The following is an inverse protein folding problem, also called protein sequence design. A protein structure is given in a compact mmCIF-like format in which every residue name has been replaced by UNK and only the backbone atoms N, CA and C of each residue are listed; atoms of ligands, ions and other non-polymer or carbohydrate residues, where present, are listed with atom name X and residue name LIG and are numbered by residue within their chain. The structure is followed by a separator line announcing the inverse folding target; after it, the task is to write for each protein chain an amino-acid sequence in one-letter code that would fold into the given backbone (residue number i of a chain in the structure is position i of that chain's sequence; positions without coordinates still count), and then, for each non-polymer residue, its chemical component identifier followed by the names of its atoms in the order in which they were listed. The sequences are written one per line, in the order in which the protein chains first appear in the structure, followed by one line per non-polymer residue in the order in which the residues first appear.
data_IF_318628205572
#
_entry.id   IF_318628205572
#
_cell.length_a   1.000
_cell.length_b   1.000
_cell.length_c   1.000
_cell.angle_alpha   90.00
_cell.angle_beta   90.00
_cell.angle_gamma   90.00
#
_symmetry.space_group_name_H-M   'P 1'
#
loop_
_entity.id
_entity.type
_entity.pdbx_description
1 polymer ?
#
# COMPACT_ATOMS: atom_id res chain seq x y z
N UNK A 1 -13.86 -8.48 18.96
CA UNK A 1 -13.29 -7.17 19.98
C UNK A 1 -13.35 -6.19 19.39
N UNK A 2 -13.97 -5.04 20.16
CA UNK A 2 -13.66 -3.57 19.29
C UNK A 2 -11.97 -3.19 18.86
N UNK A 3 -10.99 -3.90 19.77
CA UNK A 3 -9.57 -3.05 19.59
C UNK A 3 -8.97 -4.77 18.70
N UNK A 4 -9.68 -5.43 17.88
CA UNK A 4 -9.21 -6.10 16.72
C UNK A 4 -8.12 -5.32 15.65
N UNK A 5 -7.24 -5.66 15.20
CA UNK A 5 -6.44 -5.29 14.19
C UNK A 5 -7.23 -5.14 12.97
N UNK A 6 -7.41 -3.56 12.31
CA UNK A 6 -7.82 -3.16 11.34
C UNK A 6 -9.39 -2.70 11.54
N UNK A 7 -9.99 -2.71 12.82
CA UNK A 7 -11.04 -2.70 13.02
C UNK A 7 -11.02 -0.97 12.88
N UNK A 8 -12.12 -0.52 12.04
CA UNK A 8 -12.74 0.57 12.07
C UNK A 8 -13.57 1.33 13.15
N UNK A 9 -13.03 1.89 13.89
CA UNK A 9 -13.57 2.82 15.00
C UNK A 9 -13.55 3.62 15.05
N UNK A 10 -14.49 4.67 16.23
CA UNK A 10 -14.12 5.86 16.52
C UNK A 10 -14.21 6.14 18.44
N UNK A 11 -12.59 6.58 18.52
CA UNK A 11 -12.10 6.46 19.68
C UNK A 11 -12.42 7.27 20.12
N UNK A 12 -12.50 7.45 21.95
CA UNK A 12 -12.47 8.68 22.41
C UNK A 12 -11.51 8.22 23.67
N UNK A 13 -10.76 9.22 23.82
CA UNK A 13 -9.43 9.11 24.74
C UNK A 13 -8.63 10.56 24.97
N UNK A 14 -7.79 10.55 26.14
CA UNK A 14 -7.40 11.57 26.95
C UNK A 14 -5.82 11.25 26.31
N UNK A 15 -5.41 12.19 25.45
CA UNK A 15 -3.70 12.65 25.54
C UNK A 15 -2.71 13.64 26.13
N UNK A 16 -2.33 13.25 27.08
CA UNK A 16 -1.50 13.95 27.99
C UNK A 16 -0.25 14.20 27.52
N UNK A 17 0.38 15.45 27.46
CA UNK A 17 1.48 16.08 27.24
C UNK A 17 2.53 15.36 28.38
N UNK A 18 3.87 14.96 27.53
CA UNK A 18 4.85 13.98 28.33
C UNK A 18 4.43 12.56 28.65
N UNK A 19 3.40 11.97 28.43
CA UNK A 19 2.86 10.73 28.45
C UNK A 19 3.39 9.77 27.02
N UNK A 20 3.93 8.50 27.15
CA UNK A 20 4.07 8.26 25.48
C UNK A 20 2.66 7.26 25.20
N UNK A 21 2.10 6.73 25.97
CA UNK A 21 0.79 6.03 26.51
C UNK A 21 -0.47 6.71 26.20
N UNK A 22 -1.43 7.06 25.52
CA UNK A 22 -2.57 7.53 25.66
C UNK A 22 -3.69 6.87 26.57
N UNK A 23 -4.47 7.97 27.45
CA UNK A 23 -5.97 6.90 27.70
C UNK A 23 -6.42 6.41 27.09
N UNK A 24 -7.48 5.85 27.06
CA UNK A 24 -8.50 5.09 25.82
C UNK A 24 -9.81 5.43 26.87
N UNK A 25 -10.66 5.83 26.51
CA UNK A 25 -12.03 6.23 27.05
C UNK A 25 -12.61 5.35 27.11
N UNK A 26 -13.24 5.36 25.56
CA UNK A 26 -13.94 4.03 25.10
C UNK A 26 -13.69 4.09 23.17
N UNK A 27 -14.60 3.26 22.55
CA UNK A 27 -14.55 2.59 21.50
C UNK A 27 -15.84 2.11 21.45
N UNK A 28 -16.55 3.15 19.49
CA UNK A 28 -17.53 2.61 18.97
C UNK A 28 -16.95 1.40 17.91
N UNK A 29 -17.52 1.03 17.64
CA UNK A 29 -17.06 0.00 16.38
C UNK A 29 -18.30 0.43 15.00
N UNK A 30 -17.20 0.48 14.34
CA UNK A 30 -17.89 1.41 13.10
C UNK A 30 -17.91 0.29 12.10
N UNK A 31 -16.62 -0.92 11.75
CA UNK A 31 -16.58 -1.54 10.69
C UNK A 31 -15.51 -3.05 11.10
N UNK A 32 -16.17 -3.90 10.54
CA UNK A 32 -14.41 -4.86 11.69
C UNK A 32 -14.97 -5.52 9.82
N UNK A 33 -13.54 -5.85 9.80
CA UNK A 33 -13.48 -7.10 8.83
C UNK A 33 -13.14 -8.21 8.91
N UNK A 34 -13.11 -8.68 10.27
CA UNK A 34 -13.42 -9.91 10.79
C UNK A 34 -14.35 -10.07 11.56
N UNK A 35 -15.82 -9.19 10.99
CA UNK A 35 -16.90 -9.55 11.33
C UNK A 35 -17.63 -10.63 10.80
N UNK A 36 -16.77 -11.25 9.61
CA UNK A 36 -17.70 -12.40 8.76
C UNK A 36 -16.69 -13.29 8.99
N UNK A 37 -16.88 -14.54 8.29
CA UNK A 37 -16.11 -15.32 7.90
C UNK A 37 -14.47 -15.18 7.39
N UNK A 38 -13.32 -15.63 7.68
CA UNK A 38 -12.43 -15.19 7.29
C UNK A 38 -11.59 -16.24 6.21
N UNK A 39 -11.05 -16.02 5.39
CA UNK A 39 -10.67 -17.74 4.80
C UNK A 39 -9.02 -17.18 4.73
N UNK A 40 -8.01 -17.85 4.61
CA UNK A 40 -7.04 -18.02 4.91
C UNK A 40 -5.81 -17.01 3.96
N UNK A 41 -6.31 -16.67 2.32
CA UNK A 41 -5.78 -16.14 2.27
C UNK A 41 -6.67 -14.72 2.02
N UNK A 42 -7.84 -14.04 2.77
CA UNK A 42 -7.89 -12.96 3.04
C UNK A 42 -7.29 -12.44 4.51
N UNK A 43 -7.18 -13.67 5.28
CA UNK A 43 -6.33 -12.98 6.73
C UNK A 43 -4.93 -12.57 6.43
N UNK A 44 -4.27 -13.56 5.19
CA UNK A 44 -2.80 -13.21 5.03
C UNK A 44 -3.07 -11.64 4.40
N UNK A 45 -3.42 -11.40 3.71
CA UNK A 45 -3.76 -10.45 2.99
C UNK A 45 -4.31 -8.91 3.87
N UNK A 46 -5.11 -9.74 4.82
CA UNK A 46 -5.41 -8.42 5.74
C UNK A 46 -4.01 -7.96 6.96
N UNK A 47 -3.27 -9.24 7.35
CA UNK A 47 -2.14 -9.15 8.37
C UNK A 47 -1.16 -8.11 7.00
N UNK A 48 -0.86 -8.37 6.29
CA UNK A 48 -0.09 -7.64 5.36
C UNK A 48 0.07 -6.66 5.16
N UNK A 49 -1.81 -5.91 5.16
CA UNK A 49 -2.05 -4.35 5.02
C UNK A 49 -1.74 -3.63 6.30
N UNK A 50 -1.62 -4.52 7.52
CA UNK A 50 -1.61 -4.11 8.86
C UNK A 50 0.61 -4.16 9.28
N UNK A 51 0.64 -4.58 8.34
CA UNK A 51 2.14 -4.85 9.08
C UNK A 51 2.61 -4.05 8.13
N UNK A 52 2.17 -3.79 6.60
CA UNK A 52 3.05 -2.67 5.76
C UNK A 52 2.50 -1.03 6.71
N UNK A 53 1.25 -0.97 7.27
CA UNK A 53 0.79 0.17 7.95
C UNK A 53 2.10 0.55 9.31
N UNK A 54 1.75 -0.35 10.23
CA UNK A 54 2.84 -0.07 11.22
C UNK A 54 4.00 0.07 10.85
N UNK A 55 5.02 -0.30 9.47
CA UNK A 55 6.05 0.15 9.33
C UNK A 55 6.64 0.85 8.58
N UNK A 56 5.47 1.86 8.06
CA UNK A 56 5.95 2.43 7.06
C UNK A 56 5.07 3.88 7.86
N UNK A 57 4.32 3.93 8.65
CA UNK A 57 3.83 4.84 9.23
C UNK A 57 4.31 5.44 10.76
N UNK A 58 4.58 6.97 10.59
CA UNK A 58 5.28 7.65 11.76
C UNK A 58 4.23 7.06 13.19
N UNK A 59 4.72 7.33 13.98
CA UNK A 59 3.44 7.66 15.11
C UNK A 59 3.29 9.17 15.19
N UNK A 60 1.99 9.06 15.85
CA UNK A 60 1.19 10.13 16.05
C UNK A 60 1.08 11.76 14.66
N UNK A 61 1.34 10.96 13.56
CA UNK A 61 1.27 11.71 12.61
C UNK A 61 -0.16 11.34 11.79
N UNK A 62 -0.58 12.16 11.66
CA UNK A 62 -2.47 11.98 10.49
C UNK A 62 -2.29 12.13 9.12
N UNK A 63 -2.62 10.55 8.40
CA UNK A 63 -2.80 10.19 7.21
C UNK A 63 -3.83 10.24 6.66
N UNK A 64 -4.91 11.59 6.01
CA UNK A 64 -5.65 11.05 5.42
C UNK A 64 -5.88 10.18 4.39
N UNK A 65 -4.69 10.70 3.22
CA UNK A 65 -4.89 9.94 2.43
C UNK A 65 -4.99 8.60 1.88
N UNK A 66 -3.66 8.18 3.08
CA UNK A 66 -3.69 6.54 3.42
C UNK A 66 -4.58 5.87 4.17
N UNK A 67 -5.34 6.88 5.44
CA UNK A 67 -6.18 6.25 6.11
C UNK A 67 -7.43 5.62 5.03
N UNK A 68 -7.86 7.04 4.40
CA UNK A 68 -9.01 6.37 3.26
C UNK A 68 -8.41 5.23 2.34
N UNK A 69 -7.67 5.21 2.00
CA UNK A 69 -6.77 3.76 1.35
C UNK A 69 -6.99 2.82 1.00
N UNK A 70 -6.41 2.65 2.97
CA UNK A 70 -6.72 1.70 3.78
C UNK A 70 -8.04 1.02 4.03
N UNK A 71 -9.22 2.13 4.25
CA UNK A 71 -10.59 1.80 4.23
C UNK A 71 -11.30 1.05 3.12
N UNK A 72 -10.94 1.91 1.99
CA UNK A 72 -11.61 1.40 0.80
C UNK A 72 -10.50 0.04 0.26
N UNK A 73 -9.71 -0.54 0.59
CA UNK A 73 -8.91 -1.83 0.52
C UNK A 73 -9.43 -2.95 0.99
N UNK A 74 -10.08 -2.40 2.80
CA UNK A 74 -10.60 -3.51 3.84
C UNK A 74 -11.84 -3.83 3.41
N UNK A 75 -12.54 -2.77 2.65
CA UNK A 75 -13.89 -2.75 2.04
C UNK A 75 -13.83 -4.08 0.72
N UNK A 76 -12.51 -3.78 -0.41
CA UNK A 76 -12.89 -4.35 -1.24
C UNK A 76 -12.58 -6.01 -0.93
N UNK A 77 -11.44 -6.31 -0.40
CA UNK A 77 -11.25 -7.48 0.35
C UNK A 77 -12.00 -8.28 1.13
N UNK A 78 -13.18 -8.09 1.25
CA UNK A 78 -14.42 -8.79 1.44
C UNK A 78 -14.61 -10.02 0.59
N UNK A 79 -14.28 -9.72 -0.36
CA UNK A 79 -14.73 -10.03 -1.61
C UNK A 79 -13.29 -11.37 -2.09
N UNK A 80 -13.71 -12.02 -3.01
CA UNK A 80 -13.23 -13.46 -2.72
C UNK A 80 -11.28 -13.31 -3.47
N UNK A 81 -11.15 -12.42 -4.15
CA UNK A 81 -10.12 -12.01 -4.70
C UNK A 81 -9.20 -11.41 -4.15
N UNK A 82 -7.51 -11.47 -3.57
CA UNK A 82 -7.32 -10.54 -2.97
C UNK A 82 -6.00 -10.32 -3.69
N UNK A 83 -5.81 -10.69 -4.83
CA UNK A 83 -4.57 -10.11 -5.39
C UNK A 83 -4.62 -8.88 -6.17
N UNK A 84 -5.66 -8.25 -6.64
CA UNK A 84 -5.85 -6.86 -6.65
C UNK A 84 -5.55 -5.90 -5.99
N UNK A 85 -6.34 -5.73 -4.90
CA UNK A 85 -6.34 -5.06 -3.77
C UNK A 85 -5.12 -4.92 -3.10
N UNK A 86 -4.45 -6.07 -2.66
CA UNK A 86 -3.02 -5.68 -2.08
C UNK A 86 -2.18 -5.37 -3.14
N UNK A 87 -1.85 -5.53 -4.65
CA UNK A 87 -1.24 -4.81 -5.11
C UNK A 87 -1.74 -3.72 -5.60
N UNK A 88 -2.89 -3.07 -5.32
CA UNK A 88 -3.47 -1.77 -5.74
C UNK A 88 -2.94 -1.22 -4.28
N UNK A 89 -3.39 -2.11 -3.20
CA UNK A 89 -2.37 -0.79 -1.95
C UNK A 89 -1.07 -0.68 -2.32
N UNK A 90 -0.11 -2.01 -2.03
CA UNK A 90 1.20 -1.76 -2.05
C UNK A 90 1.37 -0.61 -2.72
N UNK A 91 0.84 -0.57 -4.22
CA UNK A 91 1.76 0.66 -5.80
C UNK A 91 1.08 1.71 -4.63
N UNK A 92 -0.15 2.09 -4.14
CA UNK A 92 -0.56 3.42 -3.49
C UNK A 92 0.29 3.96 -2.41
N UNK A 93 0.28 2.87 -1.34
CA UNK A 93 1.52 2.87 -0.34
C UNK A 93 2.41 3.73 -0.47
N UNK A 94 3.47 2.82 -1.78
CA UNK A 94 4.70 3.31 -1.96
C UNK A 94 5.03 4.58 -2.19
N UNK A 95 3.15 4.69 -3.17
CA UNK A 95 3.72 6.26 -4.05
C UNK A 95 3.23 7.70 -2.94
N UNK A 96 2.81 7.00 -1.83
CA UNK A 96 2.37 8.16 -0.40
C UNK A 96 2.92 8.48 0.48
N UNK A 97 3.86 7.28 0.41
CA UNK A 97 5.17 7.39 1.57
C UNK A 97 6.51 8.26 1.06
N UNK A 98 6.34 8.04 -0.68
CA UNK A 98 7.33 8.92 -1.46
C UNK A 98 8.26 7.14 -2.19
N UNK A 99 8.06 6.34 -1.84
CA UNK A 99 9.30 5.18 -2.15
C UNK A 99 9.14 4.81 -3.42
N UNK A 100 7.98 5.00 -4.25
CA UNK A 100 7.77 4.23 -5.63
C UNK A 100 8.46 5.53 -6.74
N UNK A 101 8.95 4.40 -7.64
CA UNK A 101 10.31 5.42 -8.27
C UNK A 101 9.68 5.77 -9.70
N UNK A 102 10.12 6.45 -10.92
CA UNK A 102 9.37 6.44 -11.53
C UNK A 102 9.45 5.47 -12.75
N UNK A 103 8.19 5.07 -13.53
CA UNK A 103 8.20 3.91 -14.26
C UNK A 103 8.52 4.17 -15.77
N UNK A 104 7.62 5.67 -16.22
CA UNK A 104 8.17 5.95 -17.52
C UNK A 104 9.24 6.11 -17.99
N UNK A 105 10.31 6.26 -17.28
CA UNK A 105 11.41 6.99 -17.86
C UNK A 105 12.89 6.25 -17.56
N UNK A 106 13.73 6.40 -18.25
CA UNK A 106 14.96 5.31 -17.77
C UNK A 106 15.76 6.20 -16.94
N UNK A 107 15.87 5.73 -15.51
CA UNK A 107 16.33 6.60 -14.67
C UNK A 107 18.18 7.34 -14.85
N UNK A 108 18.65 6.67 -15.91
CA UNK A 108 20.08 6.77 -15.78
C UNK A 108 20.11 7.73 -17.18
N UNK A 109 19.75 7.68 -18.60
CA UNK A 109 19.66 8.08 -19.78
C UNK A 109 18.32 9.25 -20.02
N UNK A 110 17.40 8.98 -19.00
CA UNK A 110 15.73 9.60 -19.46
C UNK A 110 15.31 9.47 -20.01
N UNK A 111 15.91 8.10 -21.18
CA UNK A 111 14.81 7.55 -22.01
C UNK A 111 13.56 7.38 -21.47
N UNK A 112 12.77 7.53 -22.39
CA UNK A 112 11.30 7.01 -22.44
C UNK A 112 10.97 5.57 -22.51
N UNK A 113 10.58 4.81 -21.37
CA UNK A 113 10.62 3.92 -21.34
C UNK A 113 8.94 3.00 -22.16
N UNK A 114 7.83 3.85 -22.00
CA UNK A 114 6.86 3.34 -23.02
C UNK A 114 7.26 2.67 -24.07
N UNK A 115 6.52 1.44 -23.87
CA UNK A 115 7.26 1.18 -25.37
C UNK A 115 8.03 0.12 -25.76
N UNK A 116 8.88 0.12 -24.71
CA UNK A 116 10.26 -0.52 -24.78
C UNK A 116 10.64 -1.51 -23.47
N UNK A 117 11.45 -2.42 -23.53
CA UNK A 117 11.62 -3.00 -22.61
C UNK A 117 12.27 -2.25 -20.85
N UNK A 118 11.85 -2.54 -20.26
CA UNK A 118 12.31 -1.87 -19.47
C UNK A 118 12.55 -3.01 -17.82
N UNK A 119 13.86 -2.56 -17.09
CA UNK A 119 14.32 -3.44 -16.96
C UNK A 119 14.98 -2.66 -14.88
N UNK A 120 14.40 -3.77 -14.01
CA UNK A 120 14.57 -2.98 -12.37
C UNK A 120 16.16 -3.63 -12.06
N UNK A 121 16.79 -3.15 -11.02
CA UNK A 121 17.38 -3.67 -10.37
C UNK A 121 17.72 -3.22 -8.76
N UNK A 122 17.93 -4.42 -8.21
CA UNK A 122 18.23 -4.37 -6.37
C UNK A 122 18.79 -3.05 -6.08
N UNK A 123 19.51 -2.57 -6.92
CA UNK A 123 20.74 -1.44 -6.51
C UNK A 123 20.27 -0.20 -7.60
N UNK A 124 19.30 0.08 -7.93
CA UNK A 124 18.61 1.08 -8.74
C UNK A 124 17.61 1.79 -7.74
N UNK A 125 17.52 2.77 -8.16
CA UNK A 125 16.33 3.76 -7.24
C UNK A 125 15.08 4.05 -8.50
N UNK A 126 15.17 2.82 -9.69
CA UNK A 126 13.89 3.58 -10.74
C UNK A 126 14.45 2.22 -11.68
N UNK A 127 13.86 2.62 -12.94
CA UNK A 127 13.72 1.47 -14.01
C UNK A 127 14.85 2.06 -15.02
N UNK A 128 15.16 1.15 -16.00
CA UNK A 128 16.41 1.70 -16.58
C UNK A 128 15.92 0.67 -18.08
N UNK A 129 16.36 1.41 -18.85
CA UNK A 129 16.36 0.96 -20.37
C UNK A 129 17.70 -0.21 -20.54
N UNK A 130 17.57 -1.13 -22.25
CA UNK A 130 18.16 -2.21 -22.19
C UNK A 130 19.67 -1.57 -21.97
N UNK A 131 20.26 -0.73 -22.62
CA UNK A 131 21.47 0.35 -22.36
C UNK A 131 21.94 0.35 -20.85
N UNK A 132 21.17 0.80 -20.44
CA UNK A 132 21.74 0.83 -18.98
C UNK A 132 21.31 -0.29 -17.63
N UNK A 133 21.16 -1.14 -18.47
CA UNK A 133 20.77 -1.88 -17.53
C UNK A 133 21.99 -3.07 -16.79
N UNK A 134 21.72 -3.52 -15.77
CA UNK A 134 23.43 -4.03 -14.97
C UNK A 134 22.88 -5.53 -15.50
N UNK A 135 24.09 -6.29 -15.42
CA UNK A 135 24.16 -7.67 -14.57
C UNK A 135 22.89 -7.89 -13.63
N UNK A 136 21.84 -9.31 -13.85
CA UNK A 136 20.93 -9.42 -12.91
C UNK A 136 19.92 -8.74 -12.80
N UNK A 137 19.48 -7.49 -14.06
CA UNK A 137 18.44 -7.11 -13.75
C UNK A 137 17.26 -7.79 -14.38
N UNK A 138 15.93 -7.47 -13.40
CA UNK A 138 14.90 -8.48 -14.12
C UNK A 138 14.00 -7.29 -15.03
N UNK A 139 13.57 -7.64 -16.14
CA UNK A 139 12.35 -7.24 -16.59
C UNK A 139 11.34 -6.78 -16.30
N UNK A 140 10.65 -5.43 -15.99
CA UNK A 140 9.30 -4.87 -15.75
C UNK A 140 8.54 -5.04 -17.29
N UNK A 141 7.68 -6.04 -17.36
CA UNK A 141 6.95 -5.93 -18.11
C UNK A 141 6.12 -4.27 -18.93
N UNK A 142 5.85 -4.37 -19.91
CA UNK A 142 5.05 -3.09 -20.54
C UNK A 142 3.44 -3.22 -19.74
N UNK A 143 2.91 -4.39 -19.69
CA UNK A 143 1.55 -4.93 -18.95
C UNK A 143 1.58 -4.40 -17.57
N UNK A 144 2.47 -5.03 -17.45
CA UNK A 144 2.71 -4.31 -15.64
C UNK A 144 2.86 -2.96 -15.30
N UNK A 145 3.52 -1.99 -16.09
CA UNK A 145 3.70 -0.94 -16.29
C UNK A 145 2.32 0.16 -16.23
N UNK A 146 2.07 -0.23 -17.55
CA UNK A 146 0.68 -0.01 -17.79
C UNK A 146 -0.98 -0.38 -16.62
N UNK A 147 -1.16 -1.44 -16.13
CA UNK A 147 -1.49 -1.71 -14.91
C UNK A 147 -1.17 -0.69 -13.85
N UNK A 148 0.05 -0.61 -13.74
CA UNK A 148 0.41 -0.01 -12.44
C UNK A 148 0.13 1.85 -12.87
N UNK A 149 0.26 2.10 -14.17
CA UNK A 149 -0.40 3.66 -14.56
C UNK A 149 -2.14 3.58 -15.00
N UNK A 150 -2.94 2.47 -14.49
CA UNK A 150 -4.12 2.53 -14.57
C UNK A 150 -4.89 2.39 -12.92
N UNK A 151 -4.12 1.90 -12.60
CA UNK A 151 -4.54 1.88 -10.80
C UNK A 151 -4.21 3.88 -10.33
N UNK A 152 -3.19 4.31 -10.88
CA UNK A 152 -2.94 5.09 -10.32
C UNK A 152 -4.10 6.27 -10.79
N UNK A 153 -4.78 5.72 -11.72
CA UNK A 153 -6.08 6.91 -12.49
C UNK A 153 -7.35 6.67 -12.65
N UNK A 154 -7.74 5.11 -11.68
CA UNK A 154 -8.80 4.79 -11.49
C UNK A 154 -9.01 4.36 -9.80
N UNK A 155 -10.21 4.26 -9.04
CA UNK A 155 -10.47 3.89 -8.05
C UNK A 155 -9.70 2.13 -8.06
N UNK A 156 -9.74 1.23 -6.65
CA UNK A 156 -9.90 0.08 -7.06
C UNK A 156 -11.62 -0.27 -6.76
N UNK A 157 -11.45 -1.31 -7.55
CA UNK A 157 -13.03 -1.49 -8.24
C UNK A 157 -13.20 -3.14 -7.94
#
# INVERSE_FOLDING_TARGET
GALEPLTYVRVYYEDREGQELTRLDSCDVLESPLATEVSYPRAVALGHVAELLDELLPDREANDAIFRLTLSILGILSGPDIWMPVTYFQLWITRLVGFLPEFSECMVCGRALNGHKAYFHALADGLVCADDKRLASSEMSAESRQMAAQMFRAPAE
#
